data_IF_838109141960
#
_entry.id   IF_838109141960
#
_cell.length_a   1.000
_cell.length_b   1.000
_cell.length_c   1.000
_cell.angle_alpha   90.00
_cell.angle_beta   90.00
_cell.angle_gamma   90.00
#
_symmetry.space_group_name_H-M   'P 1'
#
loop_
_entity.id
_entity.type
_entity.pdbx_description
1 polymer ?
#
# COMPACT_ATOMS: atom_id res chain seq x y z
N UNK A 1 -38.09 5.39 -19.28
CA UNK A 1 -36.98 4.62 -19.38
C UNK A 1 -35.60 4.89 -19.18
N UNK A 2 -35.07 5.04 -17.67
CA UNK A 2 -33.51 5.61 -18.29
C UNK A 2 -32.69 5.19 -19.08
N UNK A 3 -32.06 6.53 -19.02
CA UNK A 3 -30.30 6.33 -20.05
C UNK A 3 -29.57 5.07 -20.10
N UNK A 4 -29.96 4.87 -17.99
CA UNK A 4 -29.13 3.45 -17.83
C UNK A 4 -29.52 1.86 -18.43
N UNK A 5 -30.69 1.82 -18.02
CA UNK A 5 -31.59 1.09 -18.24
C UNK A 5 -31.20 0.44 -19.91
N UNK A 6 -31.35 0.99 -20.71
CA UNK A 6 -30.90 1.38 -22.30
C UNK A 6 -29.61 0.73 -22.66
N UNK A 7 -28.57 2.00 -21.53
CA UNK A 7 -27.28 1.05 -22.54
C UNK A 7 -27.17 -0.42 -21.22
N UNK A 8 -27.59 -0.67 -20.43
CA UNK A 8 -27.49 -2.00 -19.88
C UNK A 8 -28.30 -2.90 -20.99
N UNK A 9 -29.00 -2.31 -21.42
CA UNK A 9 -29.95 -4.02 -22.65
C UNK A 9 -29.19 -3.77 -23.44
N UNK A 10 -28.44 -2.18 -24.26
CA UNK A 10 -27.52 -2.54 -25.10
C UNK A 10 -26.59 -3.26 -25.34
N UNK A 11 -25.88 -2.84 -23.46
CA UNK A 11 -24.66 -3.79 -23.25
C UNK A 11 -24.79 -5.66 -23.20
N UNK A 12 -25.56 -5.85 -22.79
CA UNK A 12 -26.23 -7.05 -22.62
C UNK A 12 -26.38 -7.97 -24.11
N UNK A 13 -26.88 -7.16 -24.90
CA UNK A 13 -27.25 -8.08 -26.38
C UNK A 13 -25.87 -7.59 -26.96
N UNK A 14 -24.85 -7.22 -27.09
CA UNK A 14 -23.37 -7.29 -27.80
C UNK A 14 -22.39 -8.10 -26.49
N UNK A 15 -23.26 -8.76 -26.08
CA UNK A 15 -22.19 -9.78 -25.39
C UNK A 15 -20.98 -9.72 -24.30
N UNK A 16 -21.19 -8.15 -23.59
CA UNK A 16 -20.23 -8.01 -23.02
C UNK A 16 -20.45 -8.47 -21.67
N UNK A 17 -19.30 -9.42 -21.73
CA UNK A 17 -18.80 -9.92 -20.37
C UNK A 17 -17.76 -9.02 -19.62
N UNK A 18 -18.44 -8.55 -18.70
CA UNK A 18 -17.78 -7.65 -17.46
C UNK A 18 -16.39 -8.49 -17.06
N UNK A 19 -15.27 -8.17 -17.77
CA UNK A 19 -14.03 -9.20 -17.07
C UNK A 19 -13.78 -8.60 -15.81
N UNK A 20 -14.49 -9.32 -14.89
CA UNK A 20 -13.77 -9.44 -13.54
C UNK A 20 -12.16 -9.70 -13.29
N UNK A 21 -11.64 -9.28 -12.77
CA UNK A 21 -10.04 -9.59 -12.41
C UNK A 21 -10.28 -9.65 -10.87
N UNK A 22 -11.22 -10.41 -10.27
CA UNK A 22 -11.40 -10.44 -8.79
C UNK A 22 -11.19 -12.18 -8.95
N UNK A 23 -10.74 -12.33 -7.58
CA UNK A 23 -10.75 -13.74 -7.31
C UNK A 23 -9.89 -14.50 -8.46
N UNK A 24 -8.85 -13.85 -8.89
CA UNK A 24 -7.44 -14.50 -9.65
C UNK A 24 -6.80 -15.21 -9.15
N UNK A 25 -6.04 -14.36 -7.51
CA UNK A 25 -5.15 -15.03 -6.90
C UNK A 25 -5.44 -15.04 -5.56
N UNK A 26 -6.81 -14.88 -5.09
CA UNK A 26 -7.70 -15.81 -3.86
C UNK A 26 -8.79 -16.08 -4.00
N UNK A 27 -9.19 -17.04 -3.93
CA UNK A 27 -10.18 -17.91 -4.26
C UNK A 27 -11.23 -17.02 -3.30
N UNK A 28 -12.51 -16.85 -4.04
CA UNK A 28 -13.56 -15.82 -3.54
C UNK A 28 -14.56 -15.96 -1.78
N UNK A 29 -14.16 -17.84 -2.05
CA UNK A 29 -14.99 -18.56 -0.72
C UNK A 29 -14.33 -18.28 0.58
N UNK A 30 -12.75 -18.88 0.23
CA UNK A 30 -12.05 -18.63 1.16
C UNK A 30 -11.58 -17.12 1.60
N UNK A 31 -11.68 -15.78 0.97
CA UNK A 31 -11.37 -14.79 1.21
C UNK A 31 -12.96 -14.16 2.19
N UNK A 32 -14.46 -14.67 1.64
CA UNK A 32 -15.52 -14.12 1.85
C UNK A 32 -15.45 -14.92 3.64
N UNK A 33 -15.08 -15.97 3.73
CA UNK A 33 -15.24 -16.42 5.14
C UNK A 33 -14.57 -15.71 6.13
N UNK A 34 -12.67 -15.29 5.55
CA UNK A 34 -12.15 -15.02 6.58
C UNK A 34 -12.45 -13.37 6.78
N UNK A 35 -13.28 -12.94 5.34
CA UNK A 35 -13.64 -11.43 6.09
C UNK A 35 -14.44 -11.26 6.90
N UNK A 36 -16.32 -12.29 6.32
CA UNK A 36 -16.56 -12.35 8.19
C UNK A 36 -16.07 -12.73 9.65
N UNK A 37 -15.00 -13.60 9.66
CA UNK A 37 -14.49 -14.11 10.71
C UNK A 37 -13.91 -12.67 11.12
N UNK A 38 -13.16 -11.76 10.68
CA UNK A 38 -12.37 -10.74 10.95
C UNK A 38 -13.10 -9.18 11.68
N UNK A 39 -14.18 -9.23 10.72
CA UNK A 39 -15.62 -8.29 10.37
C UNK A 39 -16.17 -8.27 11.74
N UNK A 40 -16.30 -9.85 11.96
CA UNK A 40 -17.00 -9.72 13.26
C UNK A 40 -16.26 -9.71 14.37
N UNK A 41 -14.85 -10.40 14.35
CA UNK A 41 -14.04 -9.95 15.59
C UNK A 41 -13.73 -8.35 15.88
N UNK A 42 -13.66 -7.51 15.08
CA UNK A 42 -12.32 -6.48 14.77
C UNK A 42 -13.76 -5.01 14.92
N UNK A 43 -14.67 -5.23 13.95
CA UNK A 43 -15.03 -4.41 13.31
C UNK A 43 -15.87 -3.14 14.32
N UNK A 44 -16.83 -3.93 15.03
CA UNK A 44 -17.91 -2.86 15.86
C UNK A 44 -16.67 -2.68 16.80
N UNK A 45 -16.06 -2.95 17.40
CA UNK A 45 -15.03 -2.47 18.54
C UNK A 45 -13.99 -1.32 18.08
N UNK A 46 -13.54 -1.40 16.71
CA UNK A 46 -12.87 -0.06 16.57
C UNK A 46 -13.40 1.04 15.59
N UNK A 47 -14.63 0.25 15.07
CA UNK A 47 -15.36 1.97 14.55
C UNK A 47 -15.74 2.89 15.26
N UNK A 48 -16.22 2.49 17.08
CA UNK A 48 -16.44 2.92 17.91
C UNK A 48 -15.19 3.33 18.80
N UNK A 49 -14.07 2.85 18.78
CA UNK A 49 -13.13 3.10 19.61
C UNK A 49 -12.11 4.43 18.36
N UNK A 50 -12.07 4.60 17.60
CA UNK A 50 -11.50 4.97 16.21
C UNK A 50 -11.04 6.37 16.90
N UNK A 51 -9.53 6.80 17.16
CA UNK A 51 -9.40 8.39 17.43
C UNK A 51 -8.18 9.04 16.10
N UNK A 52 -8.67 8.72 15.02
CA UNK A 52 -8.19 9.68 13.52
C UNK A 52 -9.42 10.66 13.21
N UNK A 53 -9.00 11.34 12.75
CA UNK A 53 -9.51 12.63 11.83
C UNK A 53 -10.84 11.50 10.81
N UNK A 54 -10.27 10.70 10.14
CA UNK A 54 -10.65 10.05 9.27
C UNK A 54 -12.22 8.87 9.57
N UNK A 55 -12.28 9.25 8.58
CA UNK A 55 -13.84 8.02 8.51
C UNK A 55 -13.42 6.54 9.11
N UNK A 56 -14.05 6.31 10.24
CA UNK A 56 -13.44 5.27 11.23
C UNK A 56 -14.51 3.60 9.74
N UNK A 57 -15.61 3.87 9.23
CA UNK A 57 -16.20 2.73 9.03
C UNK A 57 -15.61 2.63 7.67
N UNK A 58 -14.98 3.48 6.47
CA UNK A 58 -14.08 2.78 5.70
C UNK A 58 -12.65 2.88 5.99
N UNK A 59 -12.43 3.26 6.95
CA UNK A 59 -10.51 2.53 7.12
C UNK A 59 -10.71 1.32 7.99
N UNK A 60 -11.87 0.90 9.00
CA UNK A 60 -11.86 0.20 9.68
C UNK A 60 -11.76 -1.65 8.62
N UNK A 61 -13.18 -0.92 7.57
CA UNK A 61 -13.74 -2.21 7.06
C UNK A 61 -12.59 -2.13 5.88
N UNK A 62 -11.89 -1.48 5.30
CA UNK A 62 -10.75 -1.20 4.26
C UNK A 62 -9.74 -2.18 4.49
N UNK A 63 -8.75 -1.96 5.72
CA UNK A 63 -8.02 -2.63 6.78
C UNK A 63 -8.12 -3.91 6.78
N UNK A 64 -9.54 -4.50 7.41
CA UNK A 64 -10.01 -5.90 7.25
C UNK A 64 -10.16 -6.49 6.09
N UNK A 65 -10.78 -5.75 5.00
CA UNK A 65 -11.08 -6.78 3.86
C UNK A 65 -9.14 -6.88 3.00
N UNK A 66 -8.59 -5.87 3.34
CA UNK A 66 -6.79 -6.12 3.27
C UNK A 66 -6.38 -7.50 3.91
N UNK A 67 -6.54 -7.00 5.14
CA UNK A 67 -5.96 -8.31 5.87
C UNK A 67 -6.40 -9.51 5.73
N UNK A 68 -7.89 -9.78 5.65
CA UNK A 68 -8.42 -11.10 4.82
C UNK A 68 -7.74 -11.30 3.62
N UNK A 69 -7.98 -10.95 2.80
CA UNK A 69 -6.96 -11.37 1.83
C UNK A 69 -5.81 -11.36 2.05
N UNK A 70 -4.91 -10.78 2.22
CA UNK A 70 -3.21 -10.87 2.65
C UNK A 70 -3.01 -12.67 3.16
N UNK A 71 -3.88 -12.74 4.38
CA UNK A 71 -4.05 -13.79 5.25
C UNK A 71 -4.45 -15.13 3.96
N UNK A 72 -5.59 -14.91 3.51
CA UNK A 72 -5.63 -16.10 2.29
C UNK A 72 -4.42 -16.11 1.01
N UNK A 73 -4.12 -14.75 0.39
CA UNK A 73 -2.95 -15.34 -0.10
C UNK A 73 -1.63 -15.73 0.36
N UNK A 74 -1.22 -15.52 1.71
CA UNK A 74 -0.25 -16.17 2.42
C UNK A 74 -0.23 -17.74 2.73
N UNK A 75 -1.65 -18.00 2.87
CA UNK A 75 -2.01 -19.41 3.27
C UNK A 75 -2.12 -20.51 1.86
N UNK A 76 -2.25 -19.11 0.97
CA UNK A 76 -2.48 -20.25 -0.41
C UNK A 76 -0.30 -20.24 -1.24
N UNK A 77 -0.25 -19.61 -0.82
CA UNK A 77 1.85 -19.56 -1.22
C UNK A 77 2.50 -20.70 -0.30
N UNK A 78 2.01 -20.19 0.49
CA UNK A 78 3.04 -21.60 1.91
C UNK A 78 2.38 -22.90 1.62
N UNK A 79 1.21 -23.51 1.13
CA UNK A 79 1.04 -24.42 1.52
C UNK A 79 0.70 -25.25 2.65
N UNK A 80 1.45 -26.59 2.39
CA UNK A 80 1.62 -27.33 4.38
C UNK A 80 2.40 -27.12 5.19
N UNK A 81 3.36 -25.22 4.93
CA UNK A 81 4.28 -24.88 5.82
C UNK A 81 3.27 -24.68 7.47
N UNK A 82 4.26 -25.14 8.29
CA UNK A 82 3.68 -24.62 9.71
C UNK A 82 4.03 -23.27 10.15
N UNK A 83 4.72 -22.42 9.91
CA UNK A 83 5.54 -21.78 10.18
C UNK A 83 4.86 -20.46 9.06
N UNK A 84 3.57 -19.41 9.69
CA UNK A 84 3.46 -18.26 9.26
C UNK A 84 4.66 -17.43 9.15
N UNK A 85 4.16 -16.31 7.49
CA UNK A 85 5.32 -15.82 7.38
C UNK A 85 5.26 -14.55 7.96
N UNK A 86 6.46 -13.95 7.90
CA UNK A 86 6.85 -12.70 8.75
C UNK A 86 6.22 -11.42 7.63
N UNK A 87 6.40 -10.22 8.00
CA UNK A 87 6.19 -9.12 7.10
C UNK A 87 6.43 -7.62 7.94
N UNK A 88 6.60 -6.86 6.35
CA UNK A 88 7.12 -5.73 6.83
C UNK A 88 5.81 -4.27 6.16
N UNK A 89 5.45 -3.62 6.89
CA UNK A 89 3.96 -2.36 6.00
C UNK A 89 5.11 -1.33 6.10
N UNK A 90 5.15 -0.75 4.54
CA UNK A 90 6.07 0.13 4.57
C UNK A 90 4.90 1.59 4.39
N UNK A 91 4.92 2.27 4.86
CA UNK A 91 3.80 3.32 4.82
C UNK A 91 2.34 3.01 5.84
N UNK A 92 2.71 2.38 6.97
CA UNK A 92 1.35 1.83 7.64
C UNK A 92 0.65 3.01 8.07
N UNK A 93 0.79 4.34 8.24
CA UNK A 93 -0.45 5.22 7.92
C UNK A 93 -0.95 4.70 9.65
N UNK A 94 -2.63 4.62 10.05
CA UNK A 94 -3.13 4.84 11.05
C UNK A 94 -2.58 3.23 11.60
N UNK A 95 -1.49 2.15 11.53
CA UNK A 95 -0.93 0.80 11.60
C UNK A 95 -2.44 0.10 11.76
N UNK A 96 -3.19 -0.27 11.56
CA UNK A 96 -4.44 -0.94 11.42
C UNK A 96 -4.50 -2.12 10.90
N UNK A 97 -4.25 -2.35 9.72
CA UNK A 97 -3.54 -3.96 8.95
C UNK A 97 -2.41 -4.05 10.22
N UNK A 98 -1.10 -3.21 10.29
CA UNK A 98 0.08 -4.45 11.08
C UNK A 98 -1.38 -5.17 12.48
N UNK A 99 -1.54 -4.17 13.23
CA UNK A 99 -2.73 -4.89 14.30
C UNK A 99 -3.53 -6.01 13.94
N UNK A 100 -4.07 -5.81 13.04
CA UNK A 100 -4.95 -7.08 12.58
C UNK A 100 -4.24 -8.08 12.15
N UNK A 101 -3.16 -8.41 11.27
CA UNK A 101 -2.37 -9.39 11.34
C UNK A 101 -1.65 -9.54 12.30
N UNK A 102 -1.26 -8.71 13.53
CA UNK A 102 -0.16 -9.22 14.05
C UNK A 102 -1.18 -10.21 15.55
N UNK A 103 -2.24 -9.18 15.59
CA UNK A 103 -3.69 -10.23 16.09
C UNK A 103 -4.25 -11.58 15.63
N UNK A 104 -3.88 -11.82 14.29
CA UNK A 104 -3.90 -13.27 13.89
C UNK A 104 -2.77 -13.87 13.76
N UNK A 105 -1.86 -13.71 14.49
CA UNK A 105 -0.63 -14.17 15.10
C UNK A 105 0.64 -14.52 13.89
N UNK A 106 0.64 -13.27 12.58
CA UNK A 106 1.31 -12.97 11.72
C UNK A 106 3.04 -12.10 12.37
N UNK A 107 3.71 -12.58 12.70
CA UNK A 107 4.93 -11.71 12.86
C UNK A 107 5.32 -10.67 12.14
N UNK A 108 5.66 -9.21 12.07
CA UNK A 108 5.53 -8.16 11.33
C UNK A 108 5.61 -6.85 11.97
N UNK A 109 6.11 -5.78 11.35
CA UNK A 109 6.12 -4.56 11.89
C UNK A 109 5.48 -3.45 11.26
N UNK A 110 5.07 -2.32 11.37
CA UNK A 110 4.81 -1.10 10.48
C UNK A 110 5.93 -0.35 10.40
N UNK A 111 6.39 0.54 9.58
CA UNK A 111 6.85 1.55 9.25
C UNK A 111 6.05 3.15 8.54
N UNK A 112 6.00 4.24 9.30
CA UNK A 112 5.24 5.13 8.89
C UNK A 112 6.08 6.62 9.38
N UNK A 113 6.48 7.73 9.02
CA UNK A 113 7.15 9.07 9.10
C UNK A 113 6.70 9.60 10.27
N UNK A 114 5.42 9.28 10.54
CA UNK A 114 4.90 9.58 12.06
C UNK A 114 3.69 9.22 12.40
N UNK A 115 4.04 8.80 13.74
CA UNK A 115 3.44 8.42 14.68
C UNK A 115 1.81 8.43 14.53
N UNK A 116 0.92 7.88 14.79
CA UNK A 116 -0.39 8.14 14.25
C UNK A 116 -1.20 7.98 16.65
N UNK A 117 -2.05 8.99 16.41
CA UNK A 117 -3.21 8.64 17.95
C UNK A 117 -3.36 7.29 17.82
N UNK A 118 -3.52 6.75 17.44
CA UNK A 118 -4.39 5.77 17.71
C UNK A 118 -3.68 4.30 17.75
N UNK A 119 -2.15 4.27 17.79
CA UNK A 119 -0.52 3.51 17.86
C UNK A 119 -0.82 3.19 19.18
N UNK A 120 -1.19 4.41 20.36
CA UNK A 120 -1.45 3.71 21.62
C UNK A 120 -2.51 3.19 21.70
N UNK A 121 -3.09 2.72 20.87
CA UNK A 121 -4.28 1.56 21.93
C UNK A 121 -4.09 0.16 21.06
N UNK A 122 -3.05 -0.10 20.20
CA UNK A 122 -3.18 -1.20 20.14
C UNK A 122 -2.16 -2.30 20.99
N UNK A 123 -1.49 -1.65 21.73
CA UNK A 123 -0.71 -2.62 22.95
C UNK A 123 0.66 -2.91 22.16
N UNK A 124 1.40 -3.39 23.49
CA UNK A 124 2.96 -3.29 23.31
C UNK A 124 3.25 -4.25 21.82
N UNK A 125 2.27 -5.68 21.67
CA UNK A 125 2.49 -6.34 21.04
C UNK A 125 2.63 -6.08 19.75
N UNK A 126 2.43 -4.61 19.19
CA UNK A 126 2.24 -4.36 17.74
C UNK A 126 3.38 -3.26 17.59
N UNK A 127 4.25 -3.84 16.72
CA UNK A 127 5.22 -2.92 16.99
C UNK A 127 5.27 -2.24 15.15
N UNK A 128 5.16 -0.68 15.65
CA UNK A 128 4.87 0.06 14.83
C UNK A 128 5.57 1.32 14.87
N UNK A 129 6.72 1.67 14.04
CA UNK A 129 8.12 2.32 13.90
C UNK A 129 7.61 3.85 13.44
N UNK A 130 7.86 5.02 14.13
CA UNK A 130 7.87 6.71 13.51
C UNK A 130 9.26 6.52 12.87
N UNK A 131 9.19 6.60 11.42
CA UNK A 131 10.38 6.65 11.42
C UNK A 131 10.44 7.20 9.28
N UNK A 132 11.56 7.97 9.17
CA UNK A 132 11.58 8.29 7.80
C UNK A 132 12.45 7.49 7.06
N UNK A 133 12.21 7.05 6.16
CA UNK A 133 12.31 5.81 5.04
C UNK A 133 13.39 6.31 3.86
N UNK A 134 14.74 6.22 3.77
CA UNK A 134 15.54 5.87 2.65
C UNK A 134 15.39 4.65 1.93
N UNK A 135 14.16 4.86 1.06
CA UNK A 135 14.35 3.49 0.13
C UNK A 135 15.56 2.97 -0.19
N UNK A 136 16.33 3.55 -0.79
CA UNK A 136 17.65 3.46 -1.59
C UNK A 136 18.23 2.27 -0.53
N UNK A 137 18.52 2.77 0.73
CA UNK A 137 19.12 1.76 1.72
C UNK A 137 18.36 0.93 2.23
N UNK A 138 17.10 0.62 2.37
CA UNK A 138 16.44 0.16 3.05
C UNK A 138 16.46 -1.39 3.15
N UNK A 139 16.55 -2.71 3.76
CA UNK A 139 16.44 -3.78 2.99
C UNK A 139 15.92 -4.52 4.47
N UNK A 140 15.03 -5.80 4.78
CA UNK A 140 14.49 -6.38 5.37
C UNK A 140 14.78 -7.84 5.30
N UNK A 141 14.59 -8.96 6.50
CA UNK A 141 14.12 -9.82 6.11
C UNK A 141 12.91 -10.39 6.90
N UNK A 142 12.04 -9.86 6.54
CA UNK A 142 10.31 -9.99 6.55
C UNK A 142 10.20 -10.97 5.05
N UNK A 143 9.64 -12.10 5.28
CA UNK A 143 9.14 -13.11 4.44
C UNK A 143 8.09 -12.30 3.02
N UNK A 144 7.23 -11.03 3.29
CA UNK A 144 6.72 -10.08 2.84
C UNK A 144 6.68 -8.99 3.27
N UNK A 145 6.58 -7.91 2.43
CA UNK A 145 6.75 -6.35 2.24
C UNK A 145 5.65 -5.96 1.82
N UNK A 146 4.37 -5.20 2.30
CA UNK A 146 3.61 -4.58 1.88
C UNK A 146 3.49 -3.15 1.87
N UNK A 147 2.38 -2.50 0.87
CA UNK A 147 2.65 -1.18 0.68
C UNK A 147 1.38 -1.05 0.49
N UNK A 148 0.67 -0.60 1.30
CA UNK A 148 -0.94 -0.74 0.99
C UNK A 148 -0.88 1.64 1.34
N UNK A 149 -1.50 1.64 -0.12
CA UNK A 149 -1.11 3.48 -0.22
C UNK A 149 -0.49 3.68 0.33
N UNK A 150 0.88 3.37 0.08
CA UNK A 150 2.37 4.01 0.60
C UNK A 150 2.99 4.72 -0.43
N UNK A 151 1.78 5.79 -1.10
CA UNK A 151 2.36 6.93 -1.89
C UNK A 151 3.67 6.76 -2.66
N UNK A 152 4.69 7.67 -2.17
CA UNK A 152 6.28 7.78 -3.11
C UNK A 152 6.83 6.37 -2.71
N UNK A 153 6.68 5.09 -1.79
CA UNK A 153 7.41 4.08 -1.29
C UNK A 153 7.00 2.91 -1.75
N UNK A 154 5.83 3.48 -3.20
CA UNK A 154 4.95 2.16 -3.73
C UNK A 154 6.34 1.51 -4.94
N UNK A 155 6.84 2.47 -5.63
CA UNK A 155 8.02 2.22 -6.99
C UNK A 155 8.73 1.37 -6.26
N UNK A 156 9.40 2.08 -4.85
CA UNK A 156 10.57 1.27 -4.22
C UNK A 156 10.23 0.16 -3.38
N UNK A 157 9.07 -0.24 -2.78
CA UNK A 157 8.62 -1.72 -2.94
C UNK A 157 9.53 -2.84 -3.41
N UNK A 158 8.90 -2.80 -4.95
CA UNK A 158 9.95 -3.83 -5.56
C UNK A 158 11.23 -4.29 -5.65
N UNK A 159 12.05 -3.16 -5.58
CA UNK A 159 12.74 -2.70 -5.57
C UNK A 159 13.53 -3.44 -4.27
N UNK A 160 13.33 -2.60 -3.21
CA UNK A 160 13.64 -3.46 -1.66
C UNK A 160 13.33 -4.53 -1.57
N UNK A 161 12.24 -5.42 -2.22
CA UNK A 161 11.92 -6.90 -1.91
C UNK A 161 13.14 -7.60 -3.22
N UNK A 162 13.13 -6.84 -3.82
CA UNK A 162 14.34 -7.43 -4.56
C UNK A 162 15.84 -8.13 -3.83
N UNK A 163 16.18 -6.49 -2.87
CA UNK A 163 17.06 -6.69 -2.55
C UNK A 163 17.35 -7.04 -0.68
N UNK A 164 16.06 -7.54 -0.62
CA UNK A 164 15.92 -7.86 0.86
C UNK A 164 16.02 -9.95 1.14
N UNK A 165 16.78 -9.89 2.30
CA UNK A 165 16.36 -10.79 2.82
C UNK A 165 18.00 -11.79 1.90
N UNK A 166 17.42 -13.05 1.36
CA UNK A 166 18.41 -13.70 0.43
C UNK A 166 18.24 -13.79 -1.03
N UNK A 167 17.15 -12.74 -1.17
CA UNK A 167 16.52 -12.50 -2.73
C UNK A 167 15.31 -12.63 -2.17
N UNK A 168 14.55 -13.36 -1.47
CA UNK A 168 13.42 -14.04 -1.39
C UNK A 168 12.02 -13.24 -1.04
N UNK A 169 12.52 -12.35 -0.65
CA UNK A 169 11.31 -11.42 -0.04
C UNK A 169 10.21 -11.23 -1.40
N UNK A 170 8.91 -11.57 -0.82
CA UNK A 170 8.09 -11.23 -1.87
C UNK A 170 6.93 -9.55 -0.96
N UNK A 171 6.29 -9.38 -2.03
CA UNK A 171 5.41 -8.17 -2.04
C UNK A 171 4.33 -8.39 -2.49
N UNK A 172 3.73 -7.00 -1.73
CA UNK A 172 1.96 -6.69 -1.95
C UNK A 172 2.29 -4.98 -2.22
N UNK A 173 1.45 -4.59 -3.10
CA UNK A 173 1.18 -3.14 -3.50
C UNK A 173 -0.33 -2.41 -4.14
N UNK A 174 -0.94 -1.81 -2.90
CA UNK A 174 -2.07 -1.28 -3.32
C UNK A 174 -1.78 -0.08 -4.02
N UNK A 175 -1.20 0.70 -4.99
CA UNK A 175 -0.81 1.97 -5.63
C UNK A 175 -2.29 3.25 -5.32
N UNK A 176 -2.37 3.86 -5.14
CA UNK A 176 -3.00 5.34 -4.78
C UNK A 176 -2.92 5.99 -5.74
N UNK A 177 -1.72 6.97 -5.63
CA UNK A 177 -0.93 8.19 -6.23
C UNK A 177 -0.14 7.73 -6.95
N UNK A 178 0.21 8.33 -8.02
CA UNK A 178 1.03 8.11 -8.97
C UNK A 178 2.84 8.87 -8.69
N UNK A 179 4.10 8.02 -8.59
CA UNK A 179 4.86 8.56 -7.67
C UNK A 179 5.75 8.02 -8.74
N UNK A 180 6.91 8.34 -8.76
CA UNK A 180 8.13 7.56 -9.68
C UNK A 180 9.34 7.48 -8.41
N UNK A 181 10.25 6.67 -8.75
CA UNK A 181 11.59 7.04 -7.65
C UNK A 181 11.76 7.89 -7.28
N UNK A 182 11.82 8.79 -7.75
CA UNK A 182 12.50 9.97 -6.97
C UNK A 182 11.13 10.49 -6.08
N UNK A 183 10.06 10.11 -5.52
CA UNK A 183 9.26 10.42 -4.74
C UNK A 183 8.37 11.18 -5.37
N UNK A 184 8.92 11.80 -6.26
CA UNK A 184 7.38 12.90 -7.30
C UNK A 184 6.44 12.45 -7.70
N UNK A 185 5.26 13.16 -7.74
CA UNK A 185 3.90 12.84 -8.59
C UNK A 185 4.53 12.88 -9.90
N UNK A 186 3.87 12.22 -10.74
CA UNK A 186 4.33 12.59 -12.03
C UNK A 186 2.81 12.09 -12.93
N UNK A 187 3.22 12.50 -14.29
CA UNK A 187 1.93 12.33 -15.35
C UNK A 187 2.38 11.47 -16.05
N UNK A 188 1.87 10.39 -15.67
CA UNK A 188 1.66 9.21 -17.27
C UNK A 188 1.16 9.93 -18.38
N UNK A 189 1.74 9.59 -19.31
CA UNK A 189 1.37 9.28 -20.91
C UNK A 189 0.23 8.29 -20.63
N UNK A 190 -1.25 8.68 -21.61
CA UNK A 190 -2.29 7.37 -21.31
C UNK A 190 -2.64 7.38 -22.77
N UNK A 191 -3.22 6.00 -23.29
CA UNK A 191 -3.68 5.96 -24.83
C UNK A 191 -4.98 6.09 -24.48
N UNK A 192 -5.59 6.05 -26.16
CA UNK A 192 -6.94 6.46 -26.00
C UNK A 192 -7.50 5.47 -25.12
N UNK A 193 -9.06 5.64 -24.16
CA UNK A 193 -9.60 4.86 -23.72
C UNK A 193 -8.70 4.22 -22.29
N UNK A 194 -7.84 4.25 -21.91
CA UNK A 194 -6.65 4.50 -20.45
C UNK A 194 -6.84 5.31 -18.83
N UNK A 195 -7.30 5.21 -18.64
CA UNK A 195 -7.30 5.99 -17.02
C UNK A 195 -6.28 5.90 -16.47
N UNK A 196 -5.33 6.97 -16.34
CA UNK A 196 -4.33 7.43 -15.29
C UNK A 196 -3.75 6.35 -14.47
N UNK A 197 -4.97 5.86 -13.48
CA UNK A 197 -4.49 4.53 -13.01
C UNK A 197 -4.28 3.69 -13.07
N UNK A 198 -4.88 2.89 -14.49
CA UNK A 198 -4.37 1.65 -14.94
C UNK A 198 -2.64 2.14 -15.89
N UNK A 199 -2.17 3.26 -16.13
CA UNK A 199 -1.23 3.64 -16.80
C UNK A 199 -0.57 3.35 -15.97
N UNK A 200 -0.64 4.07 -14.56
CA UNK A 200 0.45 3.88 -12.98
C UNK A 200 0.68 2.36 -12.79
N UNK A 201 -0.57 1.23 -13.00
CA UNK A 201 -0.46 0.05 -12.30
C UNK A 201 0.38 -0.48 -13.47
N UNK A 202 0.41 -0.35 -14.62
CA UNK A 202 1.31 -0.50 -15.77
C UNK A 202 2.79 -0.19 -15.58
N UNK A 203 3.20 0.96 -14.66
CA UNK A 203 4.89 1.24 -14.94
C UNK A 203 5.17 0.68 -13.27
N UNK A 204 4.59 0.56 -12.51
CA UNK A 204 4.51 -0.30 -11.63
C UNK A 204 4.78 -1.75 -11.70
N UNK A 205 3.46 -2.32 -12.49
CA UNK A 205 3.92 -3.53 -12.72
C UNK A 205 5.50 -4.06 -14.06
N UNK A 206 5.60 -3.37 -14.62
CA UNK A 206 6.69 -3.20 -15.51
C UNK A 206 8.09 -2.82 -14.88
N UNK A 207 8.09 -1.95 -13.65
CA UNK A 207 9.28 -2.06 -12.75
C UNK A 207 9.47 -3.14 -11.99
N UNK A 208 8.42 -3.83 -11.79
CA UNK A 208 8.39 -5.19 -10.75
C UNK A 208 9.12 -6.40 -11.66
N UNK A 209 8.57 -6.27 -12.88
CA UNK A 209 9.04 -7.47 -13.78
C UNK A 209 10.25 -7.36 -13.84
N UNK A 210 11.63 -5.50 -14.35
CA UNK A 210 12.56 -5.55 -14.38
C UNK A 210 13.04 -5.73 -13.22
N UNK A 211 12.75 -5.43 -11.80
CA UNK A 211 13.22 -6.18 -10.60
C UNK A 211 13.04 -8.14 -10.71
N UNK A 212 12.70 -8.80 -11.56
CA UNK A 212 12.82 -10.13 -11.58
C UNK A 212 11.55 -10.74 -11.09
N UNK A 213 10.22 -9.90 -11.01
CA UNK A 213 9.26 -10.51 -10.51
C UNK A 213 8.29 -10.90 -11.50
N UNK A 214 7.49 -11.85 -11.35
CA UNK A 214 6.43 -12.38 -12.43
C UNK A 214 4.98 -11.77 -11.17
N UNK A 215 4.63 -11.05 -12.08
CA UNK A 215 3.60 -9.94 -11.40
C UNK A 215 2.11 -10.79 -11.74
N UNK A 216 1.15 -10.77 -10.94
CA UNK A 216 -0.02 -10.96 -10.02
C UNK A 216 -0.89 -9.57 -10.29
N UNK A 217 -1.88 -9.68 -10.69
CA UNK A 217 -2.60 -8.35 -10.06
C UNK A 217 -4.07 -8.63 -9.99
N UNK A 218 -5.20 -8.37 -9.08
CA UNK A 218 -6.17 -8.69 -8.81
C UNK A 218 -6.95 -7.31 -7.71
N UNK A 219 -8.40 -6.98 -8.59
CA UNK A 219 -8.87 -6.40 -7.90
C UNK A 219 -9.61 -6.84 -6.80
N UNK A 220 -9.14 -6.09 -5.10
CA UNK A 220 -9.79 -6.04 -4.03
C UNK A 220 -10.96 -5.38 -4.06
N UNK A 221 -12.10 -6.16 -3.24
CA UNK A 221 -13.35 -5.95 -2.70
C UNK A 221 -13.41 -4.90 -1.93
N UNK A 222 -12.64 -3.69 -1.74
CA UNK A 222 -12.15 -2.67 -1.01
C UNK A 222 -13.61 -1.60 -0.98
N UNK A 223 -13.40 -0.24 -0.14
CA UNK A 223 -14.21 0.66 -0.92
C UNK A 223 -13.56 1.78 -1.52
N UNK A 224 -12.70 1.93 -1.53
CA UNK A 224 -11.33 2.42 -2.42
C UNK A 224 -11.82 2.02 -3.83
N UNK A 225 -11.98 3.31 -4.72
CA UNK A 225 -11.41 2.68 -6.48
C UNK A 225 -10.29 2.94 -6.92
N UNK A 226 -9.13 2.93 -5.96
CA UNK A 226 -7.90 2.55 -6.15
C UNK A 226 -7.49 1.06 -5.35
N UNK A 227 -7.86 -0.07 -5.65
CA UNK A 227 -8.16 -0.94 -5.09
C UNK A 227 -7.87 -2.31 -5.93
N UNK A 228 -6.59 -2.23 -6.71
CA UNK A 228 -5.48 -3.23 -7.84
C UNK A 228 -4.81 -3.11 -6.69
N UNK A 229 -4.52 -4.56 -6.03
CA UNK A 229 -3.24 -5.35 -5.49
C UNK A 229 -2.77 -5.86 -6.55
N UNK A 230 -0.80 -5.65 -6.54
CA UNK A 230 0.19 -6.26 -7.66
C UNK A 230 1.11 -7.11 -6.78
N UNK A 231 1.12 -7.88 -6.65
CA UNK A 231 1.71 -9.02 -6.30
C UNK A 231 2.61 -9.60 -7.08
N UNK A 232 4.19 -9.58 -6.16
CA UNK A 232 5.73 -9.93 -6.46
C UNK A 232 5.53 -11.34 -5.43
N UNK A 233 5.42 -12.40 -6.50
CA UNK A 233 5.61 -13.74 -4.86
C UNK A 233 6.83 -15.05 -5.55
N UNK A 234 6.35 -14.56 -7.00
CA UNK A 234 7.63 -15.58 -8.03
C UNK A 234 8.86 -14.92 -8.93
N UNK A 235 9.44 -15.42 -8.77
CA UNK A 235 11.01 -14.70 -9.36
C UNK A 235 11.05 -15.24 -10.64
N UNK A 236 11.36 -14.48 -11.69
CA UNK A 236 12.25 -15.06 -12.89
C UNK A 236 13.30 -15.41 -13.03
N UNK A 237 14.34 -16.01 -14.09
CA UNK A 237 15.17 -16.15 -14.22
C UNK A 237 16.26 -14.94 -13.92
N UNK A 238 15.47 -13.97 -14.95
CA UNK A 238 15.94 -12.88 -15.80
C UNK A 238 16.43 -11.53 -15.69
N UNK A 239 16.34 -11.87 -13.56
CA UNK A 239 17.22 -10.65 -12.90
C UNK A 239 18.35 -9.90 -12.72
N UNK A 240 19.16 -8.90 -13.65
CA UNK A 240 20.36 -9.37 -13.21
C UNK A 240 20.61 -7.93 -12.05
N UNK A 241 21.09 -8.43 -10.90
CA UNK A 241 21.50 -7.76 -9.62
C UNK A 241 22.17 -6.17 -10.33
N UNK A 242 23.07 -6.26 -11.09
CA UNK A 242 23.47 -5.27 -11.89
C UNK A 242 22.25 -4.46 -12.49
N UNK A 243 21.22 -4.60 -13.14
CA UNK A 243 19.91 -4.02 -13.33
C UNK A 243 19.50 -3.34 -12.51
N UNK A 244 19.43 -3.85 -10.64
CA UNK A 244 18.59 -3.76 -9.66
C UNK A 244 19.53 -2.34 -9.36
N UNK A 245 20.87 -2.72 -9.27
CA UNK A 245 21.69 -1.44 -8.94
C UNK A 245 21.71 -0.12 -10.27
N UNK A 246 21.49 -0.03 -10.54
CA UNK A 246 21.08 0.88 -11.73
C UNK A 246 19.85 1.73 -11.24
N UNK A 247 18.52 0.79 -11.08
CA UNK A 247 17.81 1.20 -11.25
C UNK A 247 17.45 2.23 -9.54
N UNK A 248 18.47 1.79 -8.42
CA UNK A 248 18.63 1.99 -6.97
C UNK A 248 19.56 3.57 -7.52
N UNK A 249 20.48 3.44 -8.01
CA UNK A 249 21.19 4.51 -8.11
C UNK A 249 20.79 5.44 -8.88
N UNK A 250 19.66 5.38 -10.33
CA UNK A 250 18.73 6.24 -10.84
C UNK A 250 18.06 7.09 -9.52
N UNK A 251 16.97 5.96 -8.87
CA UNK A 251 15.69 6.57 -7.70
C UNK A 251 16.65 7.32 -6.53
N UNK A 252 18.17 7.18 -6.05
CA UNK A 252 18.91 7.57 -5.25
C UNK A 252 19.01 9.35 -5.30
N UNK A 253 19.82 9.41 -7.04
CA UNK A 253 20.08 10.74 -7.59
C UNK A 253 18.80 11.69 -7.33
N UNK A 254 17.47 11.51 -7.21
CA UNK A 254 16.17 12.25 -7.26
C UNK A 254 15.38 12.31 -5.79
N UNK A 255 15.49 11.39 -5.38
CA UNK A 255 14.51 11.11 -3.91
C UNK A 255 14.80 11.91 -2.95
N UNK A 256 14.07 12.66 -2.95
CA UNK A 256 13.84 13.61 -1.87
C UNK A 256 12.65 12.80 -0.51
N UNK A 257 13.23 12.78 0.59
CA UNK A 257 12.35 11.51 1.83
C UNK A 257 11.50 12.83 1.93
N UNK A 258 9.84 12.68 1.73
CA UNK A 258 8.79 13.57 2.57
C UNK A 258 8.99 14.11 3.78
N UNK A 259 9.00 15.63 3.90
CA UNK A 259 8.90 16.41 5.15
C UNK A 259 8.07 15.93 6.10
N UNK A 260 7.61 14.90 7.61
CA UNK A 260 6.80 14.67 8.25
C UNK A 260 5.55 16.04 8.34
N UNK A 261 4.16 15.49 8.42
CA UNK A 261 3.03 16.61 8.44
C UNK A 261 3.44 17.24 9.56
N UNK A 262 3.61 16.75 10.82
CA UNK A 262 4.24 17.25 12.00
C UNK A 262 5.33 18.62 11.89
N UNK A 263 6.60 18.02 11.41
CA UNK A 263 6.95 19.04 10.93
C UNK A 263 6.44 20.38 9.90
N UNK A 264 6.43 20.09 8.97
CA UNK A 264 5.72 20.74 8.25
C UNK A 264 4.42 22.22 9.16
N UNK A 265 3.83 21.60 9.92
CA UNK A 265 3.04 22.81 10.60
C UNK A 265 4.13 23.37 11.81
N UNK A 266 4.90 22.92 11.91
CA UNK A 266 5.70 23.53 12.55
C UNK A 266 6.51 24.76 12.28
N UNK A 267 6.99 24.21 10.92
CA UNK A 267 7.44 25.39 10.04
C UNK A 267 6.37 26.17 9.50
N UNK A 268 5.11 25.93 9.37
CA UNK A 268 3.78 27.08 9.04
C UNK A 268 3.79 27.52 10.31
N UNK A 269 3.78 27.35 11.27
CA UNK A 269 3.62 28.01 12.68
C UNK A 269 4.76 29.20 12.88
N UNK A 270 5.69 28.85 12.54
CA UNK A 270 7.03 29.71 13.04
C UNK A 270 7.07 30.82 11.91
N UNK A 271 6.59 30.33 10.50
CA UNK A 271 6.64 31.50 9.43
C UNK A 271 5.72 32.89 9.47
N UNK A 272 4.40 32.15 10.08
CA UNK A 272 3.74 32.71 10.64
C UNK A 272 3.83 33.60 11.46
N UNK A 273 4.47 33.08 13.23
CA UNK A 273 5.21 34.21 13.87
C UNK A 273 5.86 35.03 13.21
N UNK A 274 7.04 34.91 12.52
CA UNK A 274 7.76 35.82 11.95
C UNK A 274 6.93 36.66 11.09
N UNK A 275 5.89 36.78 10.43
CA UNK A 275 5.30 37.43 10.09
C UNK A 275 4.90 38.26 10.56
N UNK A 276 4.17 38.06 11.57
CA UNK A 276 3.26 39.17 12.93
C UNK A 276 3.91 39.78 13.40
N UNK A 277 5.49 39.27 13.70
CA UNK A 277 5.94 40.06 14.64
C UNK A 277 7.07 41.30 13.32
N UNK A 278 6.89 40.98 11.85
CA UNK A 278 7.45 42.51 10.92
C UNK A 278 6.02 43.71 10.99
N UNK A 279 5.16 42.59 10.63
CA UNK A 279 3.93 43.36 10.71
C UNK A 279 4.19 44.41 11.92
N UNK A 280 4.37 44.27 13.62
CA UNK A 280 4.38 44.86 14.32
C UNK A 280 5.94 45.83 14.62
N UNK A 281 6.80 46.05 13.64
CA UNK A 281 7.64 47.56 14.04
C UNK A 281 7.26 48.06 14.02
N UNK A 282 6.98 49.64 14.67
CA UNK A 282 6.62 50.59 14.68
C UNK A 282 7.63 51.65 13.44
N UNK A 283 6.88 52.05 12.80
CA UNK A 283 7.89 52.78 11.39
C UNK A 283 8.64 53.93 12.44
N UNK A 284 9.80 54.14 12.34
CA UNK A 284 10.75 55.06 12.80
C UNK A 284 10.29 56.98 11.87
#
# INVERSE_FOLDING_TARGET
MTKKLYKWMVTERIGYKKRTICDVVVDYEHYIAKYNELKTKYALQWVNSWREKTNPRKFVYEDIAIASWLICLWKQDEGHSSKLPSFVDLGCGNGFLVYLLTSEGYRGYGIDQSARKIWSKYGSQVDLRAQTLEPYNFTTNADWIIGNHADELVPWIPIIAAQSGTGCSKFVVIPCCPHDLSGNKIMLKTTAGQSRYYAYLTYISELSEQCGFKIEREFLRIPSTKNVAIVGRRRTSDARQADIAKLVEFGKQGFEPRIPDTVKISMQLAKARQRNNNNHKPAD
#
